data_IF_604626506016
#
_entry.id   IF_604626506016
#
_cell.length_a   1.000
_cell.length_b   1.000
_cell.length_c   1.000
_cell.angle_alpha   90.00
_cell.angle_beta   90.00
_cell.angle_gamma   90.00
#
_symmetry.space_group_name_H-M   'P 1'
#
loop_
_entity.id
_entity.type
_entity.pdbx_description
1 polymer ?
#
# COMPACT_ATOMS: atom_id res chain seq x y z
N UNK A 1 -16.39 -4.14 -10.34
CA UNK A 1 -16.28 -6.04 -10.23
C UNK A 1 -14.67 -5.90 -10.28
N UNK A 2 -13.44 -5.69 -9.97
CA UNK A 2 -12.12 -6.32 -9.75
C UNK A 2 -11.85 -6.83 -8.21
N UNK A 3 -13.06 -7.55 -7.98
CA UNK A 3 -12.46 -8.57 -6.77
C UNK A 3 -12.54 -9.85 -7.35
N UNK A 4 -12.82 -10.37 -8.24
CA UNK A 4 -13.18 -11.77 -8.79
C UNK A 4 -12.04 -12.41 -9.13
N UNK A 5 -10.84 -11.82 -9.40
CA UNK A 5 -9.61 -12.80 -9.92
C UNK A 5 -8.90 -13.16 -9.03
N UNK A 6 -8.52 -12.69 -7.47
CA UNK A 6 -8.29 -13.01 -6.54
C UNK A 6 -8.48 -14.61 -5.68
N UNK A 7 -9.67 -15.11 -5.69
CA UNK A 7 -10.33 -15.89 -5.37
C UNK A 7 -9.36 -17.12 -5.62
N UNK A 8 -9.20 -17.82 -6.91
CA UNK A 8 -9.06 -18.87 -7.37
C UNK A 8 -7.83 -19.94 -6.87
N UNK A 9 -6.61 -18.74 -5.99
CA UNK A 9 -5.38 -19.51 -5.86
C UNK A 9 -5.56 -19.46 -4.65
N UNK A 10 -5.98 -19.57 -3.35
CA UNK A 10 -5.87 -19.78 -2.14
C UNK A 10 -6.01 -18.69 -1.13
N UNK A 11 -6.32 -17.49 -1.94
CA UNK A 11 -6.50 -15.92 -1.25
C UNK A 11 -7.22 -16.07 -0.06
N UNK A 12 -6.94 -15.09 0.56
CA UNK A 12 -8.22 -14.94 1.96
C UNK A 12 -8.24 -13.95 1.84
N UNK A 13 -10.02 -13.00 2.16
CA UNK A 13 -9.55 -11.96 2.19
C UNK A 13 -10.64 -11.99 3.87
N UNK A 14 -10.67 -10.92 4.57
CA UNK A 14 -10.81 -9.85 5.76
C UNK A 14 -11.40 -8.83 5.63
N UNK A 15 -12.28 -8.51 5.92
CA UNK A 15 -13.54 -7.08 6.02
C UNK A 15 -12.84 -6.25 7.35
N UNK A 16 -12.31 -5.47 7.55
CA UNK A 16 -11.56 -4.83 8.02
C UNK A 16 -12.08 -3.01 7.58
N UNK A 17 -13.05 -2.61 7.89
CA UNK A 17 -13.41 -1.49 7.78
C UNK A 17 -12.38 -0.25 8.28
N UNK A 18 -12.56 0.68 7.45
CA UNK A 18 -13.23 1.34 6.27
C UNK A 18 -12.48 0.26 5.26
N UNK A 19 -11.61 -0.77 5.18
CA UNK A 19 -10.72 -1.22 4.19
C UNK A 19 -11.28 -2.55 4.33
N UNK A 20 -11.20 -3.32 2.54
CA UNK A 20 -10.90 -4.63 2.99
C UNK A 20 -9.76 -5.03 2.51
N UNK A 21 -9.19 -6.16 3.20
CA UNK A 21 -8.19 -6.87 3.68
C UNK A 21 -8.04 -8.10 2.49
N UNK A 22 -7.09 -8.23 1.52
CA UNK A 22 -6.80 -9.95 1.08
C UNK A 22 -5.42 -10.00 1.04
N UNK A 23 -4.93 -11.88 1.46
CA UNK A 23 -3.59 -11.71 1.70
C UNK A 23 -3.76 -13.28 1.42
N UNK A 24 -2.50 -13.69 1.56
CA UNK A 24 -1.78 -15.23 0.86
C UNK A 24 -2.33 -16.10 -0.62
N UNK A 25 -1.70 -16.90 -0.73
CA UNK A 25 -2.07 -17.41 -2.35
C UNK A 25 -1.65 -16.49 -3.88
N UNK A 26 -3.19 -16.39 -4.24
CA UNK A 26 -3.02 -15.49 -5.81
C UNK A 26 -2.69 -14.05 -5.16
N UNK A 27 -2.78 -13.36 -3.89
CA UNK A 27 -2.49 -12.12 -3.42
C UNK A 27 -1.09 -12.15 -3.55
N UNK A 28 -0.58 -13.09 -2.30
CA UNK A 28 0.92 -13.06 -2.24
C UNK A 28 1.62 -13.16 -3.95
N UNK A 29 1.41 -13.94 -4.56
CA UNK A 29 2.11 -14.13 -6.30
C UNK A 29 2.33 -12.93 -7.08
N UNK A 30 0.57 -12.43 -6.96
CA UNK A 30 0.38 -10.99 -7.71
C UNK A 30 1.21 -10.14 -6.62
N UNK A 31 1.42 -10.03 -5.93
CA UNK A 31 2.32 -8.92 -5.22
C UNK A 31 3.82 -9.07 -5.81
N UNK A 32 4.22 -10.60 -5.66
CA UNK A 32 5.55 -10.93 -5.98
C UNK A 32 5.76 -10.72 -7.66
N UNK A 33 5.10 -10.43 -8.30
CA UNK A 33 5.28 -10.30 -10.10
C UNK A 33 4.95 -8.59 -10.03
N UNK A 34 5.18 -7.84 -8.53
CA UNK A 34 5.04 -6.63 -8.87
C UNK A 34 6.54 -6.02 -8.84
N UNK A 35 6.51 -4.81 -9.56
CA UNK A 35 8.51 -4.14 -9.31
C UNK A 35 8.48 -4.19 -8.24
N UNK A 36 9.21 -4.56 -7.47
CA UNK A 36 9.76 -4.30 -5.97
C UNK A 36 8.82 -4.65 -5.02
N UNK A 37 7.99 -6.00 -5.52
CA UNK A 37 6.69 -6.64 -4.92
C UNK A 37 7.44 -7.45 -3.35
N UNK A 38 8.35 -7.95 -3.25
CA UNK A 38 9.04 -8.61 -2.30
C UNK A 38 9.36 -7.48 -1.13
N UNK A 39 9.65 -6.44 -1.32
CA UNK A 39 9.73 -5.48 -0.43
C UNK A 39 8.13 -4.84 -0.12
N UNK A 40 7.47 -5.23 -0.79
CA UNK A 40 6.34 -4.85 -0.23
C UNK A 40 5.58 -5.61 0.68
N UNK A 41 4.83 -5.02 1.52
CA UNK A 41 4.73 -6.07 2.75
C UNK A 41 2.89 -6.18 2.82
N UNK A 42 2.39 -4.53 2.16
CA UNK A 42 0.99 -4.59 1.58
C UNK A 42 1.27 -3.34 0.95
N UNK A 43 -0.11 -3.36 0.00
CA UNK A 43 -0.54 -1.71 -1.39
C UNK A 43 -1.64 -1.84 -0.60
N UNK A 44 -2.06 -0.67 -0.36
CA UNK A 44 -3.35 0.11 -0.41
C UNK A 44 -4.20 0.27 -2.20
N UNK A 45 -5.07 -0.09 -2.40
CA UNK A 45 -5.82 0.26 -3.44
C UNK A 45 -6.53 0.89 -3.55
N UNK A 46 -7.17 2.39 -2.82
CA UNK A 46 -8.68 2.81 -2.71
C UNK A 46 -9.02 1.88 -1.27
N UNK A 47 -10.11 1.32 -1.19
CA UNK A 47 -10.76 0.83 -0.36
C UNK A 47 -10.34 -0.50 -0.13
N UNK A 48 -9.06 -1.17 -0.90
CA UNK A 48 -8.86 -2.63 -0.75
C UNK A 48 -7.55 -2.79 -0.35
N UNK A 49 -7.01 -3.72 0.76
CA UNK A 49 -5.65 -3.90 1.17
C UNK A 49 -4.87 -5.09 0.38
N UNK A 50 -4.38 -5.14 -0.52
CA UNK A 50 -3.42 -6.25 -0.82
C UNK A 50 -1.97 -6.54 0.34
N UNK A 51 -2.26 -7.52 1.12
CA UNK A 51 -1.16 -8.28 1.84
C UNK A 51 -0.18 -9.21 1.05
N UNK A 52 1.42 -9.99 1.62
CA UNK A 52 1.37 -10.86 1.21
C UNK A 52 0.96 -11.78 2.37
N UNK A 53 0.91 -11.81 3.37
CA UNK A 53 0.18 -12.54 4.85
C UNK A 53 -0.57 -11.76 5.46
N UNK A 54 -1.17 -12.64 6.75
CA UNK A 54 -2.07 -12.06 7.71
C UNK A 54 -0.96 -11.33 8.67
N UNK A 55 0.57 -11.47 9.03
CA UNK A 55 0.97 -10.74 9.60
C UNK A 55 1.89 -9.77 8.92
N UNK A 56 2.31 -9.18 7.69
CA UNK A 56 2.23 -8.40 6.98
C UNK A 56 1.35 -7.53 6.64
N UNK A 57 0.00 -7.56 6.55
CA UNK A 57 -1.22 -6.88 7.14
C UNK A 57 -1.29 -6.06 8.62
N UNK A 58 -0.93 -7.05 9.57
CA UNK A 58 -1.01 -6.47 10.81
C UNK A 58 0.41 -5.67 10.80
N UNK A 59 1.39 -5.88 10.97
CA UNK A 59 2.57 -4.93 10.94
C UNK A 59 2.40 -3.89 10.11
N UNK A 60 1.89 -3.56 8.64
CA UNK A 60 2.02 -2.35 7.69
C UNK A 60 0.35 -1.69 8.18
N UNK A 61 -0.53 -2.20 9.31
CA UNK A 61 -2.07 -1.64 8.82
C UNK A 61 -1.78 -0.53 9.45
N UNK A 62 -0.92 0.73 10.25
CA UNK A 62 -1.35 1.90 10.26
C UNK A 62 -1.03 2.40 9.44
N UNK A 63 0.39 1.79 8.22
CA UNK A 63 0.80 2.83 7.49
C UNK A 63 -0.44 2.69 6.26
N UNK A 64 -0.65 1.28 5.40
CA UNK A 64 -1.96 1.40 5.14
C UNK A 64 -3.23 1.90 5.52
N UNK A 65 -3.47 2.46 6.56
CA UNK A 65 -4.54 2.84 7.09
C UNK A 65 -4.30 4.65 6.70
N UNK A 66 -2.98 4.69 6.43
CA UNK A 66 -3.00 6.80 5.97
C UNK A 66 -3.27 6.84 4.34
N UNK A 67 -2.70 5.73 4.10
CA UNK A 67 -3.25 5.47 2.28
C UNK A 67 -4.52 5.24 2.05
N UNK A 68 -5.73 4.89 2.81
CA UNK A 68 -6.71 4.66 2.55
C UNK A 68 -7.42 6.02 2.97
N UNK A 69 -7.02 6.78 4.19
CA UNK A 69 -7.40 8.01 4.25
C UNK A 69 -7.17 8.98 3.43
N UNK A 70 -5.47 9.01 3.09
CA UNK A 70 -5.57 9.60 1.27
C UNK A 70 -6.40 9.87 0.42
N UNK A 71 -7.04 8.07 0.23
CA UNK A 71 -7.97 7.82 -0.90
C UNK A 71 -8.62 8.41 -0.51
N UNK A 72 -9.32 8.35 0.66
CA UNK A 72 -10.71 9.24 0.83
C UNK A 72 -10.84 10.77 0.82
N UNK A 73 -9.60 11.29 1.20
CA UNK A 73 -9.72 12.86 0.95
C UNK A 73 -8.85 13.21 -0.59
N UNK A 74 -8.62 12.39 -1.63
CA UNK A 74 -7.83 12.44 -2.77
C UNK A 74 -8.88 11.73 -3.74
N UNK A 75 -9.75 10.90 -3.53
CA UNK A 75 -10.11 9.26 -4.29
C UNK A 75 -9.18 8.82 -5.20
N UNK A 76 -9.45 9.49 -6.58
CA UNK A 76 -8.89 8.30 -7.74
C UNK A 76 -7.44 9.73 -8.08
N UNK A 77 -7.79 10.83 -7.54
CA UNK A 77 -6.45 11.94 -8.12
C UNK A 77 -5.57 11.40 -6.79
N UNK A 78 -5.66 10.69 -5.84
CA UNK A 78 -4.17 10.30 -5.35
C UNK A 78 -3.01 9.63 -5.54
N UNK A 79 -3.10 8.78 -7.04
CA UNK A 79 -2.09 8.31 -7.91
C UNK A 79 -1.91 9.07 -8.63
N UNK A 80 -2.37 10.28 -9.38
CA UNK A 80 -1.85 11.53 -10.20
C UNK A 80 -1.19 12.22 -8.84
N UNK A 81 -1.73 12.11 -7.83
CA UNK A 81 -0.80 13.47 -7.21
C UNK A 81 0.75 12.48 -6.31
N UNK A 82 0.93 11.20 -6.20
CA UNK A 82 1.23 10.50 -5.61
C UNK A 82 2.41 10.79 -6.84
N UNK A 83 2.15 10.12 -8.40
CA UNK A 83 3.28 9.77 -9.29
C UNK A 83 3.80 11.41 -9.30
N UNK A 84 3.02 13.07 -9.66
CA UNK A 84 3.76 13.90 -9.34
C UNK A 84 4.51 14.14 -8.38
N UNK A 85 3.82 13.86 -6.99
CA UNK A 85 5.12 13.89 -5.74
C UNK A 85 6.53 13.28 -6.49
N UNK A 86 6.58 12.10 -6.95
CA UNK A 86 7.77 10.85 -7.03
C UNK A 86 8.73 11.19 -7.70
N UNK A 87 7.72 12.12 -8.96
CA UNK A 87 8.55 12.76 -10.13
C UNK A 87 9.52 13.86 -9.60
N UNK A 88 8.92 14.49 -9.14
CA UNK A 88 9.24 16.00 -8.41
C UNK A 88 10.56 15.78 -7.25
N UNK A 89 10.32 14.51 -6.41
CA UNK A 89 11.54 14.01 -5.97
C UNK A 89 12.66 13.87 -6.54
N UNK A 90 11.79 12.69 -7.14
CA UNK A 90 13.81 12.39 -8.13
C UNK A 90 14.38 13.61 -9.24
N UNK A 91 13.38 14.53 -9.74
CA UNK A 91 13.90 15.57 -10.44
C UNK A 91 15.03 16.67 -9.23
N UNK A 92 14.43 16.59 -8.16
CA UNK A 92 15.45 17.54 -7.20
C UNK A 92 16.68 16.52 -6.32
N UNK A 93 16.55 15.50 -7.58
CA UNK A 93 18.03 14.52 -6.84
C UNK A 93 17.26 13.50 -5.32
N UNK A 94 15.75 13.84 -5.22
CA UNK A 94 15.83 12.80 -3.96
C UNK A 94 15.43 11.27 -4.57
N UNK A 95 15.22 10.95 -3.53
CA UNK A 95 14.57 9.44 -3.36
C UNK A 95 13.40 9.29 -3.95
N UNK A 96 12.93 8.64 -5.02
CA UNK A 96 11.41 8.47 -6.02
C UNK A 96 10.17 8.19 -4.94
N UNK A 97 10.17 7.06 -4.11
CA UNK A 97 9.33 6.66 -2.94
C UNK A 97 9.54 7.17 -1.50
N UNK A 98 10.87 7.14 -1.28
CA UNK A 98 11.01 7.17 0.23
C UNK A 98 10.98 8.88 1.13
N UNK A 99 11.12 9.52 -0.33
CA UNK A 99 11.33 10.96 0.04
C UNK A 99 9.68 12.03 0.31
N UNK A 100 8.73 10.88 -0.89
CA UNK A 100 7.50 11.73 -1.44
C UNK A 100 6.47 11.65 0.36
N UNK A 101 5.96 12.75 -0.31
CA UNK A 101 5.23 13.28 0.93
C UNK A 101 3.94 12.52 1.79
N UNK A 102 3.46 11.69 0.93
CA UNK A 102 2.39 10.39 0.88
C UNK A 102 2.81 9.16 1.39
N UNK A 103 4.29 9.12 1.25
CA UNK A 103 5.01 8.04 1.75
C UNK A 103 5.40 8.12 3.57
N UNK A 104 6.13 9.44 3.53
CA UNK A 104 6.47 9.77 4.65
C UNK A 104 5.30 9.95 5.78
N UNK A 105 3.91 10.39 5.15
CA UNK A 105 2.93 10.81 6.48
C UNK A 105 2.75 9.00 6.75
N UNK A 106 2.62 8.37 5.88
CA UNK A 106 2.64 7.01 6.59
C UNK A 106 3.36 6.00 7.35
N UNK A 107 4.85 6.50 6.66
CA UNK A 107 6.12 5.71 7.80
C UNK A 107 5.89 6.36 9.09
N UNK A 108 5.51 7.84 9.08
CA UNK A 108 5.34 8.32 10.41
C UNK A 108 4.20 8.51 11.33
N UNK A 109 3.51 7.76 10.79
CA UNK A 109 1.42 7.19 11.62
C UNK A 109 2.20 5.64 11.72
N UNK A 110 3.23 4.75 11.44
CA UNK A 110 3.61 4.06 12.05
C UNK A 110 4.12 3.62 12.47
N UNK A 111 5.06 4.62 13.39
CA UNK A 111 5.36 4.92 14.84
C UNK A 111 7.25 5.40 14.47
N UNK A 112 7.41 6.38 13.63
CA UNK A 112 9.01 6.35 13.02
C UNK A 112 9.48 5.86 14.46
N UNK A 113 10.86 5.07 14.23
CA UNK A 113 12.02 5.48 14.66
C UNK A 113 12.60 4.24 14.01
N UNK A 114 13.53 5.52 12.77
CA UNK A 114 14.12 5.23 12.12
C UNK A 114 15.57 6.55 11.95
N UNK A 115 15.58 6.86 13.16
CA UNK A 115 16.89 7.90 13.67
C UNK A 115 17.77 6.99 13.70
N UNK A 116 18.43 6.10 12.82
CA UNK A 116 19.13 5.44 13.24
C UNK A 116 20.87 5.38 12.23
#
# INVERSE_FOLDING_TARGET
>A
MIGGVGLCFGGRARVRRPAIEFYDGGVKWLIQRLPHGQLTLALTLGHTILGQTDASLDISRKHEAVHVRQYERWGPFMLPAYFLSSVYMWLTGRRFYRDNPFEREAYDADGGEQDA
#
